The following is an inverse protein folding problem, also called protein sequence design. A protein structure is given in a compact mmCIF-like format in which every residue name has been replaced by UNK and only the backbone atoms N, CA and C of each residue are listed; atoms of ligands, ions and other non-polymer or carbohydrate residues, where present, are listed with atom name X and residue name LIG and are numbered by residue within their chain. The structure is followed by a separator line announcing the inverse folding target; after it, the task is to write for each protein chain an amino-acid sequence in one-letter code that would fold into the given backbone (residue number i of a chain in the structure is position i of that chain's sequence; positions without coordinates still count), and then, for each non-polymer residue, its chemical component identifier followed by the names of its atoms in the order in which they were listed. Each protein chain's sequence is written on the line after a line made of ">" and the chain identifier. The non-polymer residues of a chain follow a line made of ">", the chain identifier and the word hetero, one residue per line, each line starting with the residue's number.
data_IF_652813274699
#
_entry.id   IF_652813274699
#
_cell.length_a   1.000
_cell.length_b   1.000
_cell.length_c   1.000
_cell.angle_alpha   90.00
_cell.angle_beta   90.00
_cell.angle_gamma   90.00
#
_symmetry.space_group_name_H-M   'P 1'
#
loop_
_entity.id
_entity.type
_entity.pdbx_description
1 polymer ?
#
# COMPACT_ATOMS: atom_id res chain seq x y z
N UNK A 1 52.92 -4.77 -18.71
CA UNK A 1 53.00 -4.42 -17.67
C UNK A 1 51.83 -4.59 -16.50
N UNK A 2 51.91 -4.89 -15.61
CA UNK A 2 51.37 -5.04 -14.70
C UNK A 2 50.53 -3.47 -14.32
N UNK A 3 49.33 -3.44 -14.51
CA UNK A 3 47.81 -2.23 -14.38
C UNK A 3 48.49 -1.76 -12.49
N UNK A 4 49.05 -0.85 -12.36
CA UNK A 4 49.14 0.13 -11.32
C UNK A 4 47.97 0.20 -10.78
N UNK A 5 47.40 0.02 -9.85
CA UNK A 5 45.84 0.30 -9.27
C UNK A 5 45.95 1.97 -8.54
N UNK A 6 44.99 2.95 -8.84
CA UNK A 6 45.12 3.80 -8.55
C UNK A 6 44.52 4.05 -7.30
N UNK A 7 44.49 4.96 -6.32
CA UNK A 7 44.14 5.34 -5.35
C UNK A 7 42.95 4.86 -5.23
N UNK A 8 42.14 5.88 -6.16
CA UNK A 8 39.90 5.88 -6.37
C UNK A 8 40.06 4.38 -6.65
N UNK A 9 40.54 3.31 -7.58
CA UNK A 9 40.30 2.49 -7.78
C UNK A 9 40.34 1.36 -6.63
N UNK A 10 41.19 1.76 -5.57
CA UNK A 10 41.89 0.65 -4.74
C UNK A 10 40.53 1.28 -3.92
N UNK A 11 39.52 2.74 -3.20
CA UNK A 11 38.92 2.98 -2.24
C UNK A 11 37.55 2.15 -2.62
N UNK A 12 37.92 2.48 -4.10
CA UNK A 12 36.24 1.57 -4.79
C UNK A 12 36.29 0.26 -4.72
N UNK A 13 37.28 -0.70 -5.04
CA UNK A 13 37.43 -2.30 -4.41
C UNK A 13 36.91 -2.19 -2.93
N UNK A 14 37.77 -0.91 -2.32
CA UNK A 14 37.72 -1.35 -0.67
C UNK A 14 36.51 -1.20 0.12
N UNK A 15 35.57 -0.11 -0.88
CA UNK A 15 34.32 0.00 -0.48
C UNK A 15 33.22 -0.52 -0.82
N UNK A 16 33.43 -1.41 -1.87
CA UNK A 16 32.83 -3.42 -2.19
C UNK A 16 32.87 -4.29 -1.47
N UNK A 17 34.23 -4.36 -0.96
CA UNK A 17 34.32 -5.28 -0.04
C UNK A 17 33.70 -5.35 1.71
N UNK A 18 33.60 -4.10 1.96
CA UNK A 18 32.47 -3.69 2.57
C UNK A 18 31.62 -3.90 2.83
N UNK A 19 30.81 -3.77 1.81
CA UNK A 19 29.36 -3.77 1.17
C UNK A 19 29.04 -5.15 1.45
N UNK A 20 30.36 -5.89 1.19
CA UNK A 20 30.05 -7.23 0.82
C UNK A 20 30.02 -7.98 2.14
N UNK A 21 30.88 -7.26 3.47
CA UNK A 21 30.84 -7.92 4.80
C UNK A 21 29.96 -7.44 5.32
N UNK A 22 29.11 -6.33 5.08
CA UNK A 22 27.95 -5.88 5.83
C UNK A 22 27.00 -6.83 5.71
N UNK A 23 26.69 -7.29 4.44
CA UNK A 23 25.84 -7.91 3.47
C UNK A 23 25.85 -9.89 4.47
N UNK A 24 27.13 -10.17 4.31
CA UNK A 24 27.19 -11.41 5.50
C UNK A 24 26.67 -11.07 6.90
N UNK A 25 27.83 -10.03 7.41
CA UNK A 25 26.86 -10.07 8.76
C UNK A 25 25.90 -9.98 9.47
N UNK A 26 24.49 -9.16 8.47
CA UNK A 26 23.65 -9.54 8.01
C UNK A 26 23.06 -11.10 7.98
N UNK A 27 23.34 -11.48 6.69
CA UNK A 27 22.72 -12.51 6.66
C UNK A 27 22.74 -13.27 7.59
N UNK A 28 24.04 -13.41 8.74
CA UNK A 28 24.26 -14.53 9.53
C UNK A 28 23.10 -14.33 10.75
N UNK A 29 22.60 -13.35 10.95
CA UNK A 29 21.14 -12.94 12.09
C UNK A 29 19.93 -12.44 11.34
N UNK A 30 20.03 -12.29 10.15
CA UNK A 30 18.80 -12.33 9.34
C UNK A 30 18.63 -13.18 8.04
N UNK A 31 18.65 -14.59 8.06
CA UNK A 31 18.77 -15.43 7.04
C UNK A 31 17.39 -15.39 6.06
N UNK A 32 16.67 -15.30 6.18
CA UNK A 32 14.78 -14.97 5.97
C UNK A 32 15.30 -13.70 5.11
N UNK A 33 16.04 -12.66 4.96
CA UNK A 33 16.57 -11.26 4.24
C UNK A 33 17.14 -11.33 3.14
N UNK A 34 17.70 -12.74 3.03
CA UNK A 34 18.81 -12.87 2.37
C UNK A 34 18.48 -12.32 0.23
N UNK A 35 17.26 -13.05 -0.07
CA UNK A 35 17.26 -12.39 -1.32
C UNK A 35 17.12 -10.72 -0.96
N UNK A 36 17.14 -10.13 -0.17
CA UNK A 36 16.14 -8.80 -0.12
C UNK A 36 17.89 -7.88 -0.09
N UNK A 37 18.61 -8.73 0.58
CA UNK A 37 20.28 -7.86 1.02
C UNK A 37 20.73 -8.12 -0.69
N UNK A 38 20.08 -9.22 -1.38
CA UNK A 38 21.19 -9.43 -3.13
C UNK A 38 20.21 -8.79 -4.10
N UNK A 39 18.93 -7.59 -3.60
CA UNK A 39 18.41 -7.38 -4.48
C UNK A 39 18.79 -5.92 -4.97
N UNK A 40 20.01 -5.07 -4.17
CA UNK A 40 20.32 -4.08 -4.99
C UNK A 40 21.00 -4.19 -5.27
N UNK A 41 21.78 -3.43 -6.70
CA UNK A 41 23.05 -3.11 -7.07
C UNK A 41 23.78 -1.96 -6.54
N UNK A 42 25.05 -2.33 -6.01
CA UNK A 42 26.06 -1.29 -5.41
C UNK A 42 26.32 0.19 -6.23
N UNK A 43 25.73 1.24 -6.54
CA UNK A 43 26.49 2.37 -7.21
C UNK A 43 27.08 3.60 -6.68
N UNK A 44 28.23 4.04 -6.89
CA UNK A 44 28.62 4.89 -6.39
C UNK A 44 28.12 6.39 -6.41
N UNK A 45 27.64 7.45 -5.74
CA UNK A 45 27.66 8.29 -5.98
C UNK A 45 27.99 9.54 -5.10
N UNK A 46 29.31 10.10 -5.31
CA UNK A 46 30.33 10.56 -4.07
C UNK A 46 29.41 12.34 -3.59
N UNK A 47 28.25 12.16 -4.12
CA UNK A 47 27.32 13.27 -3.69
C UNK A 47 26.46 12.92 -2.45
N UNK A 48 26.71 12.17 -1.38
CA UNK A 48 25.99 11.79 -0.61
C UNK A 48 26.34 11.20 0.94
N UNK A 49 25.67 11.75 1.57
CA UNK A 49 26.56 11.62 2.99
C UNK A 49 26.27 10.07 3.27
N UNK A 50 24.89 9.39 3.01
CA UNK A 50 24.26 8.14 3.54
C UNK A 50 24.21 7.24 2.37
N UNK A 51 23.67 6.39 3.10
CA UNK A 51 23.21 5.15 1.71
C UNK A 51 21.72 5.79 1.17
N UNK A 52 21.25 5.68 -0.06
CA UNK A 52 20.16 6.32 -1.01
C UNK A 52 19.80 5.05 -1.65
N UNK A 53 18.42 4.72 -1.73
CA UNK A 53 17.60 3.58 -2.76
C UNK A 53 16.74 4.68 -3.59
N UNK A 54 17.01 3.57 -5.14
CA UNK A 54 15.53 4.27 -5.84
C UNK A 54 14.70 2.59 -6.42
N UNK A 55 15.33 1.77 -5.27
CA UNK A 55 14.87 0.57 -5.14
C UNK A 55 15.13 -0.93 -5.99
N UNK A 56 15.90 -0.32 -7.18
CA UNK A 56 17.01 -0.91 -7.94
C UNK A 56 18.46 -0.81 -7.79
N UNK A 57 19.02 -0.21 -7.53
CA UNK A 57 20.33 0.62 -6.72
C UNK A 57 20.28 0.71 -5.57
N UNK A 58 21.48 0.26 -5.12
CA UNK A 58 21.81 1.49 -3.58
C UNK A 58 23.20 2.06 -3.82
N UNK A 59 22.65 3.43 -3.55
CA UNK A 59 23.85 4.37 -4.14
C UNK A 59 24.21 4.59 -3.08
N UNK A 60 25.76 5.09 -2.72
CA UNK A 60 26.75 5.09 -1.78
C UNK A 60 27.76 6.01 -1.43
N UNK A 61 28.54 6.96 -1.05
CA UNK A 61 29.63 7.27 -1.25
C UNK A 61 30.99 6.86 -0.60
N UNK A 62 31.67 6.17 -1.42
CA UNK A 62 33.07 5.68 -1.33
C UNK A 62 33.90 6.31 -0.09
N UNK A 63 34.08 7.72 0.21
CA UNK A 63 34.76 8.22 1.03
C UNK A 63 33.87 7.79 2.28
N UNK A 64 32.51 8.24 2.33
CA UNK A 64 31.55 7.87 3.27
C UNK A 64 31.57 6.60 4.19
N UNK A 65 31.59 5.08 3.34
CA UNK A 65 31.67 4.03 3.82
C UNK A 65 32.99 3.88 4.24
N UNK A 66 34.68 4.31 3.89
CA UNK A 66 35.72 3.74 4.36
C UNK A 66 35.58 4.58 5.77
N UNK A 67 35.19 5.80 5.61
CA UNK A 67 35.11 6.76 7.21
C UNK A 67 34.75 5.94 8.15
N UNK A 68 33.20 6.09 7.53
CA UNK A 68 32.37 5.18 9.07
C UNK A 68 32.46 3.65 9.56
N UNK A 69 33.49 3.10 8.27
CA UNK A 69 33.94 1.50 8.96
C UNK A 69 34.43 1.45 9.93
N UNK A 70 35.52 2.64 9.42
CA UNK A 70 36.67 2.44 10.41
C UNK A 70 36.28 3.04 11.58
N UNK A 71 34.89 4.05 12.21
CA UNK A 71 34.66 4.68 13.22
C UNK A 71 33.49 3.27 14.00
N UNK A 72 32.52 2.92 13.46
CA UNK A 72 31.45 2.28 13.70
C UNK A 72 30.94 1.53 12.69
N UNK A 73 31.31 0.04 11.93
CA UNK A 73 30.99 -0.63 11.71
C UNK A 73 29.58 -1.27 11.56
N UNK A 74 29.68 -1.39 13.02
CA UNK A 74 27.96 -1.69 13.21
C UNK A 74 27.21 -0.81 12.63
N UNK A 75 27.24 0.62 12.22
CA UNK A 75 26.41 1.59 12.18
C UNK A 75 26.09 1.28 10.95
N UNK A 76 26.99 0.83 9.57
CA UNK A 76 26.80 0.93 8.21
C UNK A 76 25.34 -0.74 7.96
N UNK A 77 26.04 -1.76 9.21
CA UNK A 77 25.14 -2.87 9.21
C UNK A 77 23.65 -2.22 9.57
N UNK A 78 23.50 -1.15 10.25
CA UNK A 78 21.87 -0.75 10.51
C UNK A 78 21.37 -0.15 9.28
N UNK A 79 21.94 0.69 8.79
CA UNK A 79 22.17 1.87 7.44
C UNK A 79 21.72 1.16 6.63
N UNK A 80 22.74 -0.34 6.47
CA UNK A 80 21.95 -1.41 5.15
C UNK A 80 20.78 -1.46 5.24
N UNK A 81 20.69 -1.90 6.62
CA UNK A 81 19.42 -2.86 6.85
C UNK A 81 17.96 -1.99 6.65
N UNK A 82 18.18 -0.78 6.91
CA UNK A 82 17.51 0.34 7.04
C UNK A 82 17.21 0.69 5.77
N UNK A 83 18.07 0.96 4.67
CA UNK A 83 17.60 0.97 2.83
C UNK A 83 16.91 -0.10 2.66
N UNK A 84 17.07 -1.37 2.93
CA UNK A 84 16.98 -2.36 2.88
C UNK A 84 15.07 -2.85 3.09
N UNK A 85 14.95 -2.26 4.53
CA UNK A 85 13.41 -2.47 4.81
C UNK A 85 12.56 -1.49 4.68
N UNK A 86 12.81 -0.47 4.08
CA UNK A 86 12.33 0.97 3.17
C UNK A 86 11.84 0.14 1.60
N UNK A 87 13.09 -0.58 1.16
CA UNK A 87 12.03 -1.22 -0.28
C UNK A 87 11.38 -2.26 0.27
N UNK A 88 11.37 -3.48 1.08
CA UNK A 88 10.32 -4.32 1.42
C UNK A 88 8.86 -3.58 1.95
N UNK A 89 8.65 -2.47 3.11
CA UNK A 89 8.17 -2.11 3.39
C UNK A 89 6.96 -1.15 2.14
N UNK A 90 7.47 -1.10 1.29
CA UNK A 90 7.39 -0.65 0.08
C UNK A 90 7.46 1.25 0.20
N UNK A 91 8.08 2.21 1.09
CA UNK A 91 8.25 2.82 1.11
C UNK A 91 8.43 4.12 0.45
N UNK A 92 9.19 3.99 -0.53
CA UNK A 92 9.45 4.78 -1.82
C UNK A 92 8.02 5.03 -2.35
N UNK A 93 6.74 4.03 -2.71
CA UNK A 93 6.59 3.89 -3.70
C UNK A 93 4.71 3.83 -3.20
N UNK A 94 4.77 4.31 -2.01
CA UNK A 94 3.19 4.43 -1.36
C UNK A 94 3.00 5.74 -0.46
N UNK A 95 3.98 6.46 -0.84
CA UNK A 95 3.83 8.32 -0.51
C UNK A 95 2.33 8.64 -0.39
N UNK A 96 1.71 8.79 -1.86
CA UNK A 96 0.37 9.26 -2.03
C UNK A 96 0.50 10.67 -2.35
N UNK A 97 -0.49 11.12 -1.26
CA UNK A 97 -0.78 12.47 -1.41
C UNK A 97 -0.24 12.85 0.00
N UNK A 98 0.30 11.83 0.43
CA UNK A 98 1.13 12.83 1.88
C UNK A 98 2.03 13.92 2.34
N UNK A 99 2.33 14.60 3.08
CA UNK A 99 3.23 15.26 2.77
C UNK A 99 4.68 14.74 2.92
N UNK A 100 5.62 15.10 2.03
CA UNK A 100 6.74 14.24 1.78
C UNK A 100 7.63 14.40 2.92
N UNK A 101 7.99 15.82 3.78
CA UNK A 101 8.97 16.00 4.70
C UNK A 101 8.03 14.39 6.00
N UNK A 102 7.14 14.66 6.03
CA UNK A 102 6.47 14.12 7.47
C UNK A 102 6.66 12.19 6.98
N UNK A 103 6.31 12.01 5.48
CA UNK A 103 6.26 10.53 5.37
C UNK A 103 7.65 10.07 5.32
N UNK A 104 8.84 10.60 5.37
CA UNK A 104 10.18 10.63 4.77
C UNK A 104 10.29 10.15 6.68
N UNK A 105 10.02 11.00 7.49
CA UNK A 105 10.36 11.17 8.93
C UNK A 105 10.10 9.86 9.25
N UNK A 106 8.56 9.71 8.94
CA UNK A 106 7.56 8.63 9.73
C UNK A 106 8.07 7.36 9.31
N UNK A 107 8.47 6.96 7.68
CA UNK A 107 9.54 5.90 7.35
C UNK A 107 10.40 5.83 8.19
N UNK A 108 11.28 6.55 8.21
CA UNK A 108 12.69 6.12 8.92
C UNK A 108 12.12 5.50 10.58
N UNK A 109 11.38 6.65 11.04
CA UNK A 109 10.81 6.46 12.16
C UNK A 109 10.32 4.68 12.50
N UNK A 110 9.45 4.37 11.46
CA UNK A 110 8.49 3.20 11.48
C UNK A 110 10.05 1.78 10.96
N UNK A 111 11.17 1.89 10.32
CA UNK A 111 11.89 1.41 9.59
C UNK A 111 13.10 1.19 11.25
N UNK A 112 13.14 2.08 11.97
CA UNK A 112 13.76 2.56 13.15
C UNK A 112 13.47 1.46 14.35
N UNK A 113 12.30 2.04 14.43
CA UNK A 113 11.42 0.77 15.32
C UNK A 113 11.55 -0.54 15.31
N UNK A 114 11.33 -0.81 14.00
CA UNK A 114 11.59 -2.12 13.72
C UNK A 114 12.93 -2.96 14.07
N UNK A 115 14.14 -2.57 13.67
CA UNK A 115 15.57 -2.60 13.85
C UNK A 115 15.50 -2.77 15.16
N UNK A 116 15.55 -2.19 15.78
CA UNK A 116 15.32 -1.54 17.58
C UNK A 116 14.70 -2.48 18.41
N UNK A 117 13.70 -3.13 17.55
CA UNK A 117 12.65 -4.20 17.87
C UNK A 117 13.24 -5.56 17.67
N UNK A 118 13.91 -5.78 16.69
CA UNK A 118 14.92 -7.16 16.15
C UNK A 118 16.04 -7.20 17.13
N UNK A 119 16.20 -6.78 17.69
CA UNK A 119 17.15 -6.81 19.10
C UNK A 119 18.74 -7.39 18.53
N UNK A 120 18.88 -7.64 17.06
CA UNK A 120 20.30 -8.27 16.64
C UNK A 120 21.46 -7.60 17.07
N UNK A 121 22.26 -8.50 17.49
CA UNK A 121 23.65 -7.96 17.74
C UNK A 121 24.51 -6.99 16.62
N UNK A 122 24.24 -7.74 15.40
CA UNK A 122 24.95 -6.48 14.40
C UNK A 122 24.52 -5.83 14.17
N UNK A 123 23.45 -5.07 14.43
CA UNK A 123 22.79 -3.66 14.12
C UNK A 123 21.81 -3.03 15.60
N UNK A 124 23.13 -3.40 16.75
CA UNK A 124 22.42 -3.03 18.13
C UNK A 124 23.46 -1.56 18.25
N UNK A 125 22.44 -0.81 18.93
CA UNK A 125 22.59 0.90 19.17
C UNK A 125 21.70 0.82 20.67
N UNK A 126 22.42 2.02 21.71
CA UNK A 126 21.87 2.31 22.56
C UNK A 126 20.65 3.28 22.28
N UNK A 127 19.26 3.36 22.35
CA UNK A 127 18.27 4.32 22.46
C UNK A 127 18.69 5.32 22.99
N UNK A 128 18.39 6.80 22.77
CA UNK A 128 18.10 7.87 22.87
C UNK A 128 17.12 8.30 23.94
N UNK A 129 17.40 8.94 24.77
CA UNK A 129 15.64 9.27 25.07
C UNK A 129 14.70 9.83 24.32
N UNK A 130 15.11 10.39 23.98
CA UNK A 130 14.16 10.87 22.07
C UNK A 130 13.36 9.94 21.74
N UNK A 131 14.32 8.67 21.34
CA UNK A 131 13.38 7.04 20.48
C UNK A 131 12.48 6.42 21.68
N UNK A 132 13.52 6.49 22.91
CA UNK A 132 12.08 5.46 23.96
C UNK A 132 10.97 6.57 24.04
N UNK A 133 10.99 8.16 24.04
CA UNK A 133 10.24 8.52 24.46
C UNK A 133 8.82 8.39 23.36
N UNK A 134 9.00 8.12 21.97
CA UNK A 134 8.62 8.31 20.89
C UNK A 134 8.23 6.96 20.71
N UNK A 135 8.51 6.12 20.92
CA UNK A 135 8.36 4.39 20.98
C UNK A 135 7.20 4.14 21.77
N UNK A 136 7.17 4.81 22.78
CA UNK A 136 5.82 4.71 24.16
C UNK A 136 5.17 5.16 23.92
N UNK A 137 5.05 6.46 23.21
CA UNK A 137 4.15 6.97 22.73
C UNK A 137 3.38 6.11 21.21
N UNK A 138 4.28 5.39 20.89
CA UNK A 138 3.94 4.60 19.50
C UNK A 138 3.08 3.06 20.13
N UNK A 139 3.02 2.95 20.99
CA UNK A 139 2.81 1.33 22.18
C UNK A 139 1.09 2.00 22.50
N UNK A 140 1.34 2.76 22.95
CA UNK A 140 0.09 3.38 23.82
C UNK A 140 -1.23 3.55 22.84
N UNK A 141 -0.98 3.55 21.48
CA UNK A 141 -1.82 3.84 20.18
C UNK A 141 -2.42 2.01 20.14
N UNK A 142 -2.17 1.16 21.05
CA UNK A 142 -2.57 -0.41 20.13
C UNK A 142 -2.50 -0.44 18.89
N UNK A 143 -1.81 -0.02 18.04
CA UNK A 143 -2.13 -0.06 16.27
C UNK A 143 -0.57 -0.69 16.44
N UNK A 144 -0.39 -1.87 15.59
CA UNK A 144 0.96 -2.06 15.46
C UNK A 144 1.50 -0.80 14.22
N UNK A 145 2.61 -0.53 14.75
CA UNK A 145 3.44 0.40 14.41
C UNK A 145 4.10 0.33 13.00
N UNK A 146 3.44 1.29 12.03
CA UNK A 146 3.68 1.10 10.43
C UNK A 146 3.91 2.88 10.30
N UNK A 147 4.42 2.74 8.84
CA UNK A 147 4.85 4.12 8.06
C UNK A 147 3.79 5.30 8.45
N UNK A 148 2.45 4.33 8.54
CA UNK A 148 1.14 5.37 7.90
C UNK A 148 0.52 5.57 9.42
N UNK A 149 0.67 4.77 10.37
CA UNK A 149 0.41 5.08 11.48
C UNK A 149 1.21 6.15 12.20
N UNK A 150 3.00 6.35 12.03
CA UNK A 150 3.53 7.24 12.31
C UNK A 150 3.48 8.41 11.88
N UNK A 151 2.80 8.52 10.39
CA UNK A 151 3.04 9.43 10.02
C UNK A 151 1.36 11.01 10.23
N UNK A 152 0.25 9.37 10.58
CA UNK A 152 -0.47 10.19 11.29
C UNK A 152 -0.44 11.05 13.04
N UNK A 153 0.19 10.29 13.29
CA UNK A 153 1.03 10.81 14.72
C UNK A 153 2.03 12.32 14.22
N UNK A 154 2.58 12.27 13.46
CA UNK A 154 3.20 13.38 13.19
C UNK A 154 2.68 14.34 12.43
N UNK A 155 1.72 13.80 11.70
CA UNK A 155 0.43 14.78 11.01
C UNK A 155 0.12 15.70 12.19
N UNK A 156 -0.56 14.92 13.40
CA UNK A 156 -1.61 15.83 14.18
C UNK A 156 -0.53 16.36 14.89
N UNK A 157 0.58 16.22 14.92
CA UNK A 157 1.16 17.43 16.27
C UNK A 157 1.97 18.18 15.57
N UNK A 158 2.34 18.01 14.28
CA UNK A 158 3.37 19.08 12.99
C UNK A 158 2.90 20.10 12.14
N UNK A 159 1.76 19.31 11.53
CA UNK A 159 0.98 20.39 10.31
C UNK A 159 0.44 21.26 10.83
N UNK A 160 0.72 22.27 9.86
CA UNK A 160 1.26 22.39 8.52
C UNK A 160 2.75 22.86 9.24
N UNK A 161 3.29 22.08 7.94
CA UNK A 161 4.67 22.53 8.70
C UNK A 161 5.12 23.79 7.55
N UNK A 162 6.14 24.73 8.28
CA UNK A 162 6.73 25.53 7.39
C UNK A 162 7.17 25.36 6.08
N UNK A 163 7.03 26.34 5.04
CA UNK A 163 8.14 26.27 3.33
C UNK A 163 9.46 25.77 3.87
N UNK A 164 9.67 24.97 2.52
CA UNK A 164 11.33 24.63 2.63
C UNK A 164 12.53 25.75 2.43
N UNK A 165 13.14 25.75 3.74
CA UNK A 165 13.79 26.80 3.98
C UNK A 165 13.53 27.28 4.97
N UNK A 166 12.51 27.03 5.57
CA UNK A 166 11.94 28.23 7.03
C UNK A 166 12.33 27.24 8.41
N UNK A 167 12.76 27.99 9.06
CA UNK A 167 13.13 26.99 10.50
C UNK A 167 11.67 26.25 11.05
N UNK A 168 12.12 25.15 11.36
CA UNK A 168 11.02 24.24 11.76
C UNK A 168 11.07 24.34 13.58
N UNK A 169 10.19 23.69 14.35
CA UNK A 169 10.50 23.55 15.94
C UNK A 169 11.38 23.07 15.79
N UNK A 170 12.14 23.35 17.25
CA UNK A 170 13.85 22.42 17.35
C UNK A 170 12.82 20.80 17.94
N UNK A 171 12.04 20.45 18.47
CA UNK A 171 11.48 19.48 18.56
C UNK A 171 11.42 18.44 17.32
N UNK A 172 11.10 18.83 16.09
CA UNK A 172 11.27 18.66 15.02
C UNK A 172 12.42 18.08 14.16
N UNK A 173 13.13 19.41 14.24
CA UNK A 173 14.66 19.46 13.98
C UNK A 173 15.48 18.21 14.81
N UNK A 174 15.14 17.75 16.20
CA UNK A 174 15.99 17.06 16.83
C UNK A 174 15.39 15.43 16.34
N UNK A 175 14.06 15.45 16.53
CA UNK A 175 13.45 14.19 15.62
C UNK A 175 14.19 13.30 14.59
N UNK A 176 14.29 14.56 13.51
CA UNK A 176 14.71 14.14 11.89
C UNK A 176 15.66 14.00 12.08
N UNK A 177 16.92 14.72 13.16
CA UNK A 177 18.09 14.41 13.24
C UNK A 177 18.59 13.13 13.90
N UNK A 178 17.69 12.64 15.03
CA UNK A 178 17.91 11.53 15.52
C UNK A 178 17.44 10.06 14.88
N UNK A 179 16.72 10.13 14.12
CA UNK A 179 15.88 8.85 12.58
C UNK A 179 16.68 9.40 11.82
N UNK A 180 17.31 10.14 11.18
CA UNK A 180 18.33 10.22 9.83
C UNK A 180 19.11 9.06 9.85
N UNK A 181 19.34 8.34 8.70
CA UNK A 181 20.11 7.35 8.89
C UNK A 181 20.21 6.53 7.09
N UNK A 182 19.37 6.94 6.23
CA UNK A 182 19.62 7.07 4.72
C UNK A 182 18.81 8.58 4.12
N UNK A 183 19.08 8.76 3.11
CA UNK A 183 18.76 9.95 1.96
C UNK A 183 17.48 9.07 0.90
N UNK A 184 16.63 9.67 0.92
CA UNK A 184 15.49 9.57 0.25
C UNK A 184 15.93 10.27 -1.26
N UNK A 185 16.71 10.73 -1.39
CA UNK A 185 17.16 11.73 -2.94
C UNK A 185 16.29 10.95 -3.87
N UNK A 186 16.65 9.45 -3.92
CA UNK A 186 16.42 8.62 -4.72
C UNK A 186 14.96 8.28 -5.66
N UNK A 187 14.21 8.65 -4.28
CA UNK A 187 12.67 7.85 -4.58
C UNK A 187 11.72 8.70 -5.68
N UNK A 188 10.94 7.76 -5.74
CA UNK A 188 10.05 8.57 -7.29
C UNK A 188 9.50 9.97 -6.64
N UNK A 189 9.33 10.32 -7.62
CA UNK A 189 8.28 11.63 -7.50
C UNK A 189 7.76 11.44 -8.04
N UNK A 190 6.59 12.67 -8.00
CA UNK A 190 5.17 12.63 -9.15
C UNK A 190 5.73 13.48 -10.43
N UNK A 191 6.72 14.26 -10.48
CA UNK A 191 7.26 15.02 -11.48
C UNK A 191 8.30 14.21 -12.39
N UNK A 192 8.83 12.97 -12.23
CA UNK A 192 9.32 11.86 -12.71
C UNK A 192 9.10 12.07 -14.59
N UNK A 193 9.66 11.49 -14.99
CA UNK A 193 9.18 11.42 -16.62
C UNK A 193 9.04 9.34 -16.40
N UNK A 194 8.07 9.52 -17.44
CA UNK A 194 7.52 8.07 -17.81
C UNK A 194 8.08 6.98 -17.68
N UNK A 195 9.41 7.06 -18.01
CA UNK A 195 10.81 6.06 -18.17
C UNK A 195 10.94 5.72 -16.59
N UNK A 196 11.28 7.17 -15.61
CA UNK A 196 11.14 6.58 -14.09
C UNK A 196 10.20 5.73 -13.28
N UNK A 197 8.77 6.95 -13.88
CA UNK A 197 7.58 5.65 -13.29
C UNK A 197 7.63 4.71 -13.75
N UNK A 198 8.23 3.87 -14.53
CA UNK A 198 7.93 2.51 -15.59
C UNK A 198 8.81 1.63 -14.24
N UNK A 199 10.18 2.21 -14.45
CA UNK A 199 11.11 1.37 -13.76
C UNK A 199 10.75 1.77 -12.09
N UNK A 200 10.14 2.79 -11.82
CA UNK A 200 9.57 2.47 -10.09
C UNK A 200 8.68 1.87 -10.11
N UNK A 201 7.73 1.42 -10.97
CA UNK A 201 7.07 0.54 -10.62
C UNK A 201 7.24 -1.41 -10.97
N UNK A 202 8.28 -1.17 -11.79
CA UNK A 202 8.79 -2.57 -11.76
C UNK A 202 9.22 -2.76 -10.61
N UNK A 203 10.49 -2.09 -10.01
CA UNK A 203 11.08 -2.17 -8.94
C UNK A 203 10.35 -2.27 -7.72
N UNK A 204 9.41 -1.93 -7.52
CA UNK A 204 7.97 -2.10 -6.49
C UNK A 204 7.08 -3.49 -6.84
N UNK A 205 7.02 -3.90 -7.99
CA UNK A 205 6.56 -5.44 -8.40
C UNK A 205 7.60 -6.26 -7.55
N UNK A 206 8.85 -6.32 -8.20
CA UNK A 206 10.06 -6.74 -7.79
C UNK A 206 9.97 -7.08 -6.24
N UNK A 207 9.85 -5.55 -5.48
CA UNK A 207 10.16 -5.73 -3.95
C UNK A 207 9.06 -6.50 -3.53
N UNK A 208 7.48 -6.12 -4.02
CA UNK A 208 6.53 -6.75 -3.53
C UNK A 208 6.44 -8.70 -3.38
N UNK A 209 7.42 -9.03 -4.52
CA UNK A 209 7.75 -10.34 -4.63
C UNK A 209 8.41 -10.62 -3.69
N UNK A 210 9.85 -10.10 -2.87
CA UNK A 210 10.78 -10.05 -2.22
C UNK A 210 10.41 -10.37 -0.26
N UNK A 211 9.45 -9.25 -0.51
CA UNK A 211 8.47 -9.30 0.44
C UNK A 211 7.47 -10.59 1.26
N UNK A 212 7.19 -11.43 0.00
CA UNK A 212 6.03 -12.00 -0.26
C UNK A 212 7.41 -13.64 0.44
N UNK A 213 8.16 -13.70 0.00
CA UNK A 213 9.44 -14.49 0.32
C UNK A 213 10.15 -14.89 1.28
N UNK A 214 10.20 -13.59 1.90
CA UNK A 214 10.74 -12.75 3.05
C UNK A 214 9.73 -13.31 4.76
N UNK A 215 8.45 -13.19 4.12
CA UNK A 215 7.78 -13.87 4.80
C UNK A 215 6.93 -14.79 4.79
N UNK A 216 7.28 -15.71 4.08
CA UNK A 216 6.77 -17.37 3.71
C UNK A 216 8.17 -18.46 4.71
N UNK A 217 9.43 -17.45 4.17
CA UNK A 217 10.83 -18.16 4.74
C UNK A 217 10.10 -17.60 5.99
N UNK A 218 9.83 -17.07 6.89
CA UNK A 218 9.75 -16.77 8.21
C UNK A 218 8.52 -17.23 8.66
N UNK A 219 7.44 -17.91 8.04
CA UNK A 219 6.86 -18.72 8.48
C UNK A 219 6.99 -19.80 8.59
N UNK A 220 7.91 -20.39 7.90
CA UNK A 220 8.48 -22.17 7.79
C UNK A 220 9.24 -22.19 8.95
N UNK A 221 10.07 -21.34 9.42
CA UNK A 221 10.80 -21.53 10.62
C UNK A 221 10.27 -22.17 12.00
N UNK A 222 9.05 -22.03 11.90
CA UNK A 222 8.18 -22.52 12.91
C UNK A 222 8.83 -22.02 14.41
N UNK A 223 9.54 -21.74 14.44
CA UNK A 223 10.00 -20.73 15.60
C UNK A 223 8.91 -19.75 16.21
N UNK A 224 8.52 -19.97 17.71
CA UNK A 224 7.76 -18.77 18.09
C UNK A 224 8.38 -17.53 17.39
N UNK A 225 8.12 -16.58 17.29
CA UNK A 225 9.04 -14.81 16.64
C UNK A 225 9.48 -14.46 18.07
N UNK A 226 10.79 -14.41 18.09
CA UNK A 226 11.51 -13.76 19.27
C UNK A 226 10.81 -12.03 19.30
N UNK A 227 10.69 -11.71 20.16
CA UNK A 227 10.38 -10.54 19.98
C UNK A 227 10.82 -9.27 19.28
N UNK A 228 10.29 -8.54 18.80
CA UNK A 228 10.78 -8.17 17.01
C UNK A 228 10.63 -8.89 16.08
N UNK A 229 10.98 -9.84 15.91
CA UNK A 229 10.59 -10.88 14.74
C UNK A 229 9.21 -10.56 14.21
N UNK A 230 7.96 -10.59 15.45
CA UNK A 230 6.64 -10.36 14.89
C UNK A 230 6.39 -8.59 14.69
N UNK A 231 7.11 -7.95 14.85
CA UNK A 231 7.15 -6.42 14.38
C UNK A 231 7.47 -6.44 12.98
N UNK A 232 8.24 -7.06 12.60
CA UNK A 232 8.86 -7.19 10.94
C UNK A 232 7.21 -7.94 10.04
N UNK A 233 6.81 -8.83 10.98
CA UNK A 233 5.57 -9.41 10.30
C UNK A 233 4.40 -8.85 10.36
N UNK A 234 3.92 -8.33 11.21
CA UNK A 234 2.91 -7.33 11.22
C UNK A 234 3.70 -6.02 10.33
N UNK A 235 4.37 -5.75 10.23
CA UNK A 235 4.92 -4.59 9.12
C UNK A 235 4.51 -4.99 7.96
N UNK A 236 4.83 -6.27 7.59
CA UNK A 236 4.75 -7.00 6.10
C UNK A 236 3.06 -7.46 5.73
N UNK A 237 2.64 -7.82 6.77
CA UNK A 237 0.55 -7.89 7.12
C UNK A 237 0.59 -6.27 6.94
N UNK A 238 0.84 -5.37 7.18
CA UNK A 238 0.33 -4.20 7.16
C UNK A 238 0.50 -3.95 5.70
N UNK A 239 1.39 -3.76 5.37
CA UNK A 239 1.75 -3.47 3.84
C UNK A 239 0.89 -4.23 2.34
N UNK A 240 0.06 -5.35 2.99
CA UNK A 240 -0.58 -5.71 2.56
C UNK A 240 -2.39 -5.84 2.72
N UNK A 241 -2.72 -4.45 3.16
CA UNK A 241 -4.04 -4.00 3.62
C UNK A 241 -4.42 -3.29 2.26
N UNK A 242 -3.61 -3.33 1.19
CA UNK A 242 -4.67 -3.07 -0.43
C UNK A 242 -5.44 -4.64 -0.32
N UNK A 243 -6.48 -4.64 0.35
CA UNK A 243 -7.19 -5.95 -0.39
C UNK A 243 -7.77 -5.50 -1.93
N UNK A 244 -7.40 -6.12 -3.05
CA UNK A 244 -7.91 -5.89 -4.38
C UNK A 244 -9.39 -5.44 -4.00
N UNK A 245 -9.59 -3.81 -4.42
CA UNK A 245 -10.92 -3.78 -4.93
C UNK A 245 -11.62 -4.56 -5.65
N UNK A 246 -11.10 -5.21 -6.03
CA UNK A 246 -11.91 -5.89 -6.74
C UNK A 246 -12.66 -7.32 -5.96
N UNK A 247 -11.92 -7.74 -5.03
CA UNK A 247 -12.20 -9.06 -4.01
C UNK A 247 -13.61 -8.32 -3.29
N UNK A 248 -12.97 -7.08 -3.08
CA UNK A 248 -13.79 -5.80 -2.17
C UNK A 248 -15.18 -5.51 -2.84
N UNK A 249 -15.68 -5.41 -3.80
CA UNK A 249 -16.55 -5.45 -4.49
C UNK A 249 -17.62 -7.02 -4.67
N UNK A 250 -16.56 -7.69 -4.74
CA UNK A 250 -17.37 -8.95 -5.06
C UNK A 250 -17.80 -9.65 -3.70
N UNK A 251 -17.52 -8.86 -2.62
CA UNK A 251 -18.36 -9.46 -1.95
C UNK A 251 -19.57 -8.62 -1.36
N UNK A 252 -20.10 -7.45 -1.87
CA UNK A 252 -20.92 -7.01 -2.53
C UNK A 252 -22.33 -7.76 -3.56
N UNK A 253 -21.74 -8.69 -4.11
CA UNK A 253 -22.34 -9.37 -5.13
C UNK A 253 -23.55 -10.60 -4.43
N UNK A 254 -24.85 -10.28 -4.82
CA UNK A 254 -25.72 -11.05 -4.06
C UNK A 254 -26.18 -11.98 -4.98
N UNK A 255 -26.24 -12.99 -4.68
CA UNK A 255 -26.94 -14.28 -5.73
C UNK A 255 -28.01 -13.90 -6.05
N UNK A 256 -28.59 -13.98 -7.55
CA UNK A 256 -29.63 -13.52 -8.13
C UNK A 256 -29.91 -14.48 -8.88
N UNK A 257 -31.39 -15.25 -9.15
CA UNK A 257 -31.41 -16.57 -10.24
C UNK A 257 -31.66 -15.49 -11.41
N UNK A 258 -31.15 -15.37 -12.53
CA UNK A 258 -31.56 -15.42 -13.83
C UNK A 258 -32.32 -16.47 -14.86
N UNK A 259 -33.29 -16.03 -14.86
CA UNK A 259 -34.07 -16.98 -16.04
C UNK A 259 -33.17 -16.95 -17.73
N UNK A 260 -32.37 -17.81 -17.29
CA UNK A 260 -31.28 -18.04 -18.90
C UNK A 260 -31.26 -19.90 -19.43
N UNK A 261 -31.80 -20.10 -20.10
CA UNK A 261 -31.94 -21.33 -21.27
C UNK A 261 -30.33 -21.56 -20.91
N UNK A 262 -29.83 -22.53 -20.11
CA UNK A 262 -28.14 -22.89 -20.74
C UNK A 262 -28.37 -24.51 -21.87
N UNK A 263 -28.28 -24.06 -22.63
CA UNK A 263 -28.13 -25.49 -23.78
C UNK A 263 -27.21 -26.52 -23.29
N UNK A 264 -26.10 -26.17 -22.06
CA UNK A 264 -25.09 -27.80 -22.00
C UNK A 264 -25.55 -28.39 -20.92
N UNK A 265 -26.35 -27.60 -19.62
CA UNK A 265 -26.88 -28.09 -18.78
C UNK A 265 -28.56 -28.67 -18.71
N UNK A 266 -29.03 -29.53 -18.27
CA UNK A 266 -30.10 -30.01 -18.21
C UNK A 266 -30.97 -29.89 -16.78
N UNK A 267 -32.15 -29.87 -16.34
CA UNK A 267 -33.12 -29.93 -15.18
C UNK A 267 -32.62 -31.49 -15.15
N UNK A 268 -32.06 -31.33 -13.86
CA UNK A 268 -32.08 -33.09 -13.43
C UNK A 268 -33.22 -33.63 -12.59
N UNK A 269 -33.97 -32.90 -12.20
CA UNK A 269 -35.81 -32.96 -11.51
C UNK A 269 -36.64 -33.74 -12.77
N UNK A 270 -36.33 -32.99 -14.01
CA UNK A 270 -37.51 -32.88 -15.21
C UNK A 270 -36.67 -34.68 -15.69
N UNK A 271 -35.41 -34.59 -15.85
CA UNK A 271 -34.84 -36.05 -16.23
C UNK A 271 -35.02 -36.89 -15.13
N UNK A 272 -34.99 -36.83 -13.91
CA UNK A 272 -35.48 -37.90 -13.20
C UNK A 272 -37.20 -38.30 -13.05
N UNK A 273 -37.30 -37.32 -13.04
CA UNK A 273 -39.08 -37.17 -13.95
C UNK A 273 -39.73 -38.30 -14.79
N UNK A 274 -38.99 -38.04 -15.96
CA UNK A 274 -39.19 -38.78 -17.01
C UNK A 274 -38.60 -40.28 -16.72
N UNK A 275 -37.46 -40.67 -16.05
CA UNK A 275 -36.96 -42.05 -16.02
C UNK A 275 -38.17 -42.54 -15.17
N UNK A 276 -38.66 -42.03 -14.08
CA UNK A 276 -39.86 -42.18 -12.81
C UNK A 276 -40.80 -42.93 -13.90
N UNK A 277 -41.36 -41.85 -14.88
CA UNK A 277 -42.95 -42.30 -15.09
C UNK A 277 -42.65 -43.26 -16.26
N UNK A 278 -41.56 -42.99 -17.55
CA UNK A 278 -41.69 -43.52 -18.81
C UNK A 278 -40.56 -44.58 -18.39
N UNK A 279 -39.92 -44.91 -17.64
CA UNK A 279 -38.70 -45.85 -17.27
C UNK A 279 -37.70 -45.95 -18.05
N UNK A 280 -37.52 -45.79 -19.45
CA UNK A 280 -36.59 -45.05 -20.09
C UNK A 280 -36.34 -44.45 -20.93
N UNK A 281 -37.34 -43.11 -20.99
CA UNK A 281 -37.72 -42.36 -21.88
C UNK A 281 -36.96 -40.61 -20.76
N UNK A 282 -35.86 -40.25 -20.31
CA UNK A 282 -35.46 -38.93 -20.30
C UNK A 282 -36.06 -38.02 -20.91
N UNK A 283 -36.70 -37.02 -19.70
CA UNK A 283 -37.28 -35.86 -20.47
C UNK A 283 -36.40 -34.24 -20.30
N UNK A 284 -35.67 -34.32 -21.49
CA UNK A 284 -34.49 -33.34 -21.52
C UNK A 284 -35.27 -32.02 -21.74
N UNK A 285 -34.91 -30.93 -20.42
CA UNK A 285 -35.05 -29.40 -20.91
C UNK A 285 -33.63 -29.24 -20.18
N UNK A 286 -33.44 -27.72 -21.18
CA UNK A 286 -32.42 -26.68 -20.24
C UNK A 286 -32.61 -26.39 -18.94
N UNK A 287 -31.91 -25.91 -18.29
CA UNK A 287 -31.57 -25.71 -16.86
C UNK A 287 -32.22 -24.02 -16.91
N UNK A 288 -33.24 -23.37 -16.89
CA UNK A 288 -34.29 -21.85 -17.43
C UNK A 288 -33.62 -21.19 -16.23
N UNK A 289 -32.41 -21.58 -14.85
CA UNK A 289 -32.15 -20.47 -13.92
C UNK A 289 -30.94 -20.94 -13.49
N UNK A 290 -30.16 -19.59 -14.02
CA UNK A 290 -28.53 -20.16 -13.46
C UNK A 290 -28.96 -18.96 -11.93
N UNK A 291 -28.07 -19.48 -10.69
CA UNK A 291 -27.36 -18.41 -9.79
C UNK A 291 -26.36 -17.37 -10.10
N UNK A 292 -26.45 -16.66 -10.30
CA UNK A 292 -25.68 -15.56 -10.97
C UNK A 292 -25.19 -14.31 -9.24
N UNK A 293 -24.13 -14.29 -9.29
CA UNK A 293 -23.17 -13.15 -7.86
C UNK A 293 -23.59 -11.53 -8.91
N UNK A 294 -24.75 -10.84 -8.69
CA UNK A 294 -24.86 -9.72 -8.89
C UNK A 294 -25.04 -8.31 -7.94
N UNK A 295 -24.26 -6.97 -8.23
CA UNK A 295 -24.90 -6.17 -8.06
C UNK A 295 -25.80 -5.23 -8.72
N UNK A 296 -27.03 -4.99 -7.98
CA UNK A 296 -28.11 -4.47 -7.99
C UNK A 296 -27.90 -2.97 -8.21
N UNK A 297 -27.30 -2.48 -7.35
CA UNK A 297 -27.55 -1.35 -6.94
C UNK A 297 -26.58 -0.43 -5.74
N UNK A 298 -25.43 0.22 -6.33
CA UNK A 298 -24.16 0.22 -6.13
C UNK A 298 -24.06 1.91 -5.58
N UNK A 299 -23.80 2.68 -4.92
CA UNK A 299 -23.42 3.62 -4.44
C UNK A 299 -22.30 4.53 -4.36
N UNK A 300 -21.56 4.79 -4.52
CA UNK A 300 -20.60 5.59 -4.41
C UNK A 300 -20.89 6.97 -3.65
N UNK A 301 -20.11 7.47 -2.45
CA UNK A 301 -20.37 9.00 -1.99
C UNK A 301 -18.62 9.17 -1.78
N UNK A 302 -18.32 10.20 -2.75
CA UNK A 302 -16.70 11.13 -3.19
C UNK A 302 -16.76 11.97 -2.12
N UNK A 303 -15.63 11.70 -1.22
CA UNK A 303 -15.61 13.28 -0.34
C UNK A 303 -14.63 14.28 -1.19
N UNK A 304 -15.36 15.01 -1.58
CA UNK A 304 -14.55 16.47 -2.16
C UNK A 304 -14.25 17.27 -1.05
N UNK A 305 -14.04 17.16 0.13
CA UNK A 305 -13.78 17.94 0.86
C UNK A 305 -11.91 18.72 0.51
N UNK A 306 -11.42 19.53 0.94
CA UNK A 306 -10.28 20.48 0.72
C UNK A 306 -9.17 19.10 0.41
N UNK A 307 -8.82 18.48 1.21
CA UNK A 307 -7.89 17.55 0.98
C UNK A 307 -8.03 16.15 0.00
N UNK A 308 -9.01 16.47 -1.03
CA UNK A 308 -9.16 15.30 -1.73
C UNK A 308 -8.65 15.84 -3.29
N UNK A 309 -7.64 14.90 -3.31
CA UNK A 309 -7.41 15.24 -5.15
C UNK A 309 -8.19 14.80 -5.99
N UNK A 310 -8.15 15.41 -6.97
CA UNK A 310 -9.35 15.19 -8.37
C UNK A 310 -8.96 13.98 -8.93
N UNK A 311 -7.65 14.01 -9.43
CA UNK A 311 -6.69 12.65 -10.11
C UNK A 311 -7.24 11.57 -9.05
N UNK A 312 -6.95 11.34 -8.35
CA UNK A 312 -7.39 10.35 -7.40
C UNK A 312 -8.77 9.76 -7.56
N UNK A 313 -9.41 10.73 -7.22
CA UNK A 313 -11.19 10.09 -7.40
C UNK A 313 -11.21 9.59 -9.10
N UNK A 314 -10.65 10.21 -10.01
CA UNK A 314 -10.75 10.06 -11.37
C UNK A 314 -10.28 8.97 -11.42
N UNK A 315 -8.95 8.37 -11.00
CA UNK A 315 -8.23 6.96 -11.29
C UNK A 315 -9.19 6.00 -10.63
N UNK A 316 -9.76 6.01 -9.49
CA UNK A 316 -10.66 5.34 -8.28
C UNK A 316 -12.27 5.17 -9.44
N UNK A 317 -12.35 5.94 -9.73
CA UNK A 317 -13.70 5.88 -10.89
C UNK A 317 -13.59 5.11 -12.00
N UNK A 318 -12.51 5.18 -12.23
CA UNK A 318 -11.87 4.54 -13.89
C UNK A 318 -12.01 3.06 -13.29
N UNK A 319 -11.24 3.15 -12.39
CA UNK A 319 -10.58 1.15 -11.65
C UNK A 319 -12.28 1.02 -11.51
N UNK A 320 -12.98 1.66 -10.91
CA UNK A 320 -14.18 1.19 -10.77
C UNK A 320 -15.08 0.35 -11.87
N UNK A 321 -15.31 1.29 -12.89
CA UNK A 321 -15.63 1.27 -14.23
C UNK A 321 -14.98 -0.14 -15.13
N UNK A 322 -13.96 -0.03 -15.01
CA UNK A 322 -12.95 -1.22 -15.45
C UNK A 322 -13.28 -2.59 -15.25
N UNK A 323 -13.59 -2.34 -13.46
CA UNK A 323 -13.69 -3.86 -13.00
C UNK A 323 -15.55 -4.40 -13.37
N UNK A 324 -16.29 -3.23 -13.48
CA UNK A 324 -17.55 -3.86 -13.50
C UNK A 324 -17.85 -4.00 -15.02
N UNK A 325 -17.08 -3.12 -15.69
CA UNK A 325 -16.91 -3.83 -17.19
C UNK A 325 -16.13 -5.21 -17.63
N UNK A 326 -15.38 -5.48 -16.95
CA UNK A 326 -14.61 -7.17 -17.20
C UNK A 326 -15.16 -8.15 -16.49
N UNK A 327 -16.59 -8.00 -15.80
CA UNK A 327 -17.37 -9.15 -14.95
C UNK A 327 -18.42 -9.00 -15.49
N UNK A 328 -18.77 -9.85 -16.96
CA UNK A 328 -20.08 -10.11 -17.47
C UNK A 328 -21.16 -10.22 -16.68
N UNK A 329 -21.34 -10.37 -15.20
CA UNK A 329 -22.05 -10.89 -13.75
C UNK A 329 -22.64 -9.39 -13.61
N UNK A 330 -22.06 -8.24 -14.26
CA UNK A 330 -22.35 -7.18 -13.52
C UNK A 330 -23.37 -5.99 -14.38
N UNK A 331 -23.48 -5.95 -15.61
CA UNK A 331 -23.71 -4.96 -16.39
C UNK A 331 -25.31 -5.28 -17.18
N UNK A 332 -25.62 -6.30 -17.17
CA UNK A 332 -26.91 -6.19 -17.90
C UNK A 332 -27.91 -5.06 -17.13
N UNK A 333 -27.84 -4.72 -15.83
CA UNK A 333 -28.96 -3.72 -15.24
C UNK A 333 -28.15 -3.45 -13.57
N UNK A 334 -27.12 -3.23 -13.46
CA UNK A 334 -26.69 -2.65 -12.34
C UNK A 334 -26.89 -0.83 -12.81
N UNK A 335 -27.47 -0.46 -11.48
CA UNK A 335 -28.02 1.19 -11.24
C UNK A 335 -26.54 1.72 -10.54
N UNK A 336 -25.73 2.62 -10.92
CA UNK A 336 -24.43 3.20 -10.55
C UNK A 336 -25.39 4.83 -9.72
N UNK A 337 -25.21 4.97 -8.85
CA UNK A 337 -25.64 6.17 -7.99
C UNK A 337 -24.12 6.98 -7.79
N UNK A 338 -23.58 8.20 -7.93
CA UNK A 338 -22.07 8.88 -7.70
C UNK A 338 -22.75 10.33 -7.12
N UNK A 339 -22.44 10.06 -5.79
CA UNK A 339 -22.91 11.59 -5.17
C UNK A 339 -21.52 11.83 -4.65
N UNK A 340 -21.23 13.52 -4.66
CA UNK A 340 -20.16 14.28 -4.50
C UNK A 340 -20.27 15.22 -3.07
N UNK A 341 -19.90 14.81 -1.55
CA UNK A 341 -20.30 15.37 -0.95
C UNK A 341 -18.97 16.18 -0.08
N UNK A 342 -19.25 17.47 0.37
CA UNK A 342 -18.49 17.96 1.39
C UNK A 342 -19.30 18.29 2.85
N UNK A 343 -19.36 19.27 3.08
CA UNK A 343 -20.55 19.58 3.94
C UNK A 343 -21.99 20.02 3.51
N UNK A 344 -22.15 19.74 2.32
CA UNK A 344 -23.45 19.52 1.56
C UNK A 344 -22.74 18.44 0.25
N UNK A 345 -24.37 18.25 -0.13
CA UNK A 345 -23.99 17.23 -1.41
C UNK A 345 -24.05 18.07 -2.70
N UNK A 346 -23.42 18.07 -3.80
CA UNK A 346 -22.61 18.71 -4.55
C UNK A 346 -22.97 18.45 -5.86
N UNK A 347 -23.16 16.74 -5.94
CA UNK A 347 -23.67 16.40 -7.44
C UNK A 347 -24.32 15.33 -7.11
N UNK A 348 -25.05 14.92 -7.78
CA UNK A 348 -26.00 12.97 -7.53
C UNK A 348 -26.16 12.88 -9.01
N UNK A 349 -25.30 12.37 -9.74
CA UNK A 349 -25.47 11.23 -11.03
C UNK A 349 -25.85 10.05 -10.72
N UNK A 350 -27.00 9.38 -11.29
CA UNK A 350 -27.64 8.32 -11.90
C UNK A 350 -26.73 7.38 -13.04
N UNK A 351 -26.23 6.15 -12.66
CA UNK A 351 -25.45 5.68 -13.93
C UNK A 351 -26.19 4.59 -14.14
N UNK A 352 -26.79 4.02 -15.41
CA UNK A 352 -27.50 3.09 -15.85
C UNK A 352 -27.33 2.26 -16.78
N UNK A 353 -26.17 2.54 -17.32
CA UNK A 353 -25.19 1.88 -18.27
C UNK A 353 -23.69 1.75 -18.31
N UNK A 354 -23.45 1.66 -19.13
CA UNK A 354 -21.76 2.03 -19.69
C UNK A 354 -21.50 2.89 -20.10
N UNK A 355 -22.54 3.31 -21.63
CA UNK A 355 -22.33 4.71 -22.29
C UNK A 355 -22.29 6.19 -21.34
N UNK A 356 -22.88 5.69 -20.25
CA UNK A 356 -23.54 6.87 -19.54
C UNK A 356 -22.28 6.91 -18.73
N UNK A 357 -21.59 5.90 -18.16
CA UNK A 357 -20.18 5.74 -17.22
C UNK A 357 -19.27 6.59 -18.11
N UNK A 358 -19.02 6.18 -19.23
CA UNK A 358 -17.87 6.54 -20.05
C UNK A 358 -18.36 8.32 -20.09
N UNK A 359 -19.40 8.75 -20.92
CA UNK A 359 -19.90 10.35 -20.51
C UNK A 359 -19.63 10.77 -19.71
N UNK A 360 -20.11 9.94 -18.25
CA UNK A 360 -19.99 10.86 -16.79
C UNK A 360 -18.29 10.96 -16.63
N UNK A 361 -17.43 10.02 -17.04
CA UNK A 361 -16.27 10.43 -16.91
C UNK A 361 -15.40 10.66 -17.61
N UNK A 362 -15.66 11.09 -18.86
CA UNK A 362 -15.36 12.03 -19.70
C UNK A 362 -15.58 13.48 -19.41
N UNK A 363 -16.55 13.55 -18.37
CA UNK A 363 -17.40 15.48 -18.30
C UNK A 363 -17.19 15.39 -16.62
N UNK A 364 -16.28 14.45 -16.35
CA UNK A 364 -16.26 14.42 -14.40
C UNK A 364 -15.20 15.52 -13.80
N UNK A 365 -15.67 16.83 -13.13
CA UNK A 365 -15.52 17.42 -12.62
C UNK A 365 -15.44 17.26 -10.96
N UNK A 366 -14.69 17.59 -10.03
CA UNK A 366 -14.85 17.46 -8.50
C UNK A 366 -15.46 18.70 -8.45
N UNK A 367 -16.25 18.95 -7.59
CA UNK A 367 -17.23 19.70 -7.45
C UNK A 367 -17.02 19.75 -5.93
N UNK A 368 -16.14 21.02 -5.24
CA UNK A 368 -16.34 20.70 -3.78
C UNK A 368 -15.23 21.72 -2.93
N UNK A 369 -14.47 21.64 -1.71
CA UNK A 369 -13.63 22.39 -1.19
C UNK A 369 -14.10 22.80 0.33
N UNK A 370 -14.80 22.43 0.75
CA UNK A 370 -15.85 22.66 2.16
C UNK A 370 -15.24 21.78 3.00
N UNK A 371 -15.32 21.38 4.44
CA UNK A 371 -15.26 20.56 5.38
C UNK A 371 -16.15 19.31 5.08
N UNK A 372 -15.29 18.25 5.62
CA UNK A 372 -16.11 17.03 5.79
C UNK A 372 -17.17 16.72 6.31
N UNK A 373 -18.30 16.76 5.85
CA UNK A 373 -19.66 16.02 6.84
C UNK A 373 -20.25 15.19 5.69
N UNK A 374 -20.80 13.72 6.04
CA UNK A 374 -21.39 13.10 4.99
C UNK A 374 -23.06 13.14 5.74
N UNK A 375 -23.28 13.95 6.74
CA UNK A 375 -25.11 13.68 7.43
C UNK A 375 -25.70 14.18 5.89
N UNK A 376 -25.37 15.57 4.83
CA UNK A 376 -26.23 15.28 3.88
C UNK A 376 -26.69 14.00 2.95
N UNK A 377 -25.31 13.48 2.83
CA UNK A 377 -25.27 12.42 1.69
C UNK A 377 -26.33 11.40 2.05
N UNK A 378 -26.21 11.31 3.46
CA UNK A 378 -26.83 9.87 4.23
C UNK A 378 -28.04 10.34 4.54
N UNK A 379 -28.54 11.75 4.51
CA UNK A 379 -30.20 12.08 4.47
C UNK A 379 -30.65 11.66 2.80
N UNK A 380 -30.11 12.06 1.76
CA UNK A 380 -30.53 11.37 0.10
C UNK A 380 -30.46 10.48 0.11
N UNK A 381 -29.81 9.41 0.68
CA UNK A 381 -29.68 8.29 0.91
C UNK A 381 -30.88 7.43 1.75
N UNK A 382 -31.21 8.09 2.57
CA UNK A 382 -31.76 7.39 3.41
C UNK A 382 -33.09 6.78 2.91
N UNK A 383 -34.04 7.72 1.95
CA UNK A 383 -35.12 6.84 1.29
C UNK A 383 -34.75 5.37 0.62
N UNK A 384 -33.84 5.46 -0.07
CA UNK A 384 -33.19 3.99 -0.72
C UNK A 384 -32.31 3.43 -0.08
N UNK A 385 -31.93 3.46 1.28
CA UNK A 385 -31.83 2.26 2.16
C UNK A 385 -32.63 1.48 2.96
N UNK A 386 -33.85 2.09 2.81
CA UNK A 386 -34.81 1.01 3.26
C UNK A 386 -35.33 -0.58 2.93
N UNK A 387 -34.52 -1.06 1.68
CA UNK A 387 -33.45 -2.53 1.27
C UNK A 387 -32.68 -2.68 1.00
N UNK A 388 -31.88 -1.75 0.56
CA UNK A 388 -30.81 -2.18 -0.07
C UNK A 388 -29.61 -1.21 0.29
N UNK A 389 -28.21 -1.56 0.12
CA UNK A 389 -27.17 -1.76 0.45
C UNK A 389 -26.12 0.32 0.31
N UNK A 390 -25.31 0.49 0.97
CA UNK A 390 -24.48 1.88 1.06
C UNK A 390 -22.96 1.49 1.13
N UNK A 391 -22.50 2.13 0.17
CA UNK A 391 -21.20 2.80 0.25
C UNK A 391 -20.66 4.39 0.79
N UNK A 392 -19.82 4.16 1.66
CA UNK A 392 -19.23 5.62 2.00
C UNK A 392 -17.65 5.50 2.31
N UNK A 393 -16.88 6.82 1.66
CA UNK A 393 -15.67 6.63 0.98
C UNK A 393 -15.44 8.15 1.58
N UNK A 394 -14.62 7.92 3.37
CA UNK A 394 -13.94 9.18 4.03
C UNK A 394 -12.73 9.72 2.85
N UNK A 395 -12.31 10.45 3.66
CA UNK A 395 -11.87 11.78 2.81
C UNK A 395 -9.97 11.80 3.54
N UNK A 396 -9.72 10.46 3.88
CA UNK A 396 -8.16 9.61 4.25
C UNK A 396 -8.15 8.60 3.24
N UNK A 397 -8.83 8.40 2.19
CA UNK A 397 -8.60 7.12 1.36
C UNK A 397 -9.07 6.11 2.45
N UNK A 398 -9.95 5.72 3.02
CA UNK A 398 -11.02 4.94 3.71
C UNK A 398 -12.16 4.91 2.89
N UNK A 399 -12.10 3.11 2.34
CA UNK A 399 -13.71 3.27 1.85
C UNK A 399 -14.12 2.07 3.07
N UNK A 400 -15.69 2.55 3.32
CA UNK A 400 -16.58 2.12 4.41
C UNK A 400 -17.69 1.64 3.26
N UNK A 401 -17.95 0.29 3.31
CA UNK A 401 -19.24 -0.33 3.24
C UNK A 401 -20.10 -0.99 4.40
N UNK A 402 -21.07 -0.54 4.36
CA UNK A 402 -22.03 -1.23 5.49
C UNK A 402 -23.07 -1.58 4.94
N UNK A 403 -23.21 -2.83 5.72
CA UNK A 403 -24.67 -3.89 5.13
C UNK A 403 -25.55 -4.00 6.78
N UNK A 404 -26.18 -3.69 6.91
CA UNK A 404 -26.92 -3.83 8.10
C UNK A 404 -28.28 -4.87 7.37
N UNK A 405 -28.31 -5.78 8.11
CA UNK A 405 -29.18 -6.94 8.31
C UNK A 405 -30.01 -6.23 9.77
N UNK A 406 -31.35 -5.74 9.23
CA UNK A 406 -31.94 -5.73 10.20
C UNK A 406 -32.90 -7.36 10.71
N UNK A 407 -33.46 -7.31 11.82
CA UNK A 407 -34.15 -8.33 11.70
C UNK A 407 -35.01 -8.73 11.38
#
# INVERSE_FOLDING_TARGET
>A
MGHIQTQEEWEVQMAEKILSYVRNELYLELRYLDVAFSALVPQADASLQSFATDGGHLFYSTEQILRVFEKNAPYLNRAYLHTVLHCIFSHPWIAGNRDRRLWNLACDVAVEYTIDGLGKKCTKRILSWTRQKLYEELREQKKGVSAAVVYDLLWERYFPLPAEGMPVCEEWQALAREFYTDSHKYWPKREDDAAKCAAAADNQKKWNQIARQTRMEQERRGEKPKDGEDLLAAQLAAGKSRRSYRDFLQKFAVLHEELHADPEEFDLSYYTYGLSVYGNLPLIEPLESREVKKIREFVIVIDTSYSTSGELVEQFLRETANILHQSDSFFTRSVIRVLQCDNVVRSDAKITGEQEMEAFLRDFTLLGGGGTDFRPALRVLHPLLLPAVSALIPARGRFFLGRRRLP
#
